data_IF_926108564345
#
_entry.id   IF_926108564345
#
_cell.length_a   1.000
_cell.length_b   1.000
_cell.length_c   1.000
_cell.angle_alpha   90.00
_cell.angle_beta   90.00
_cell.angle_gamma   90.00
#
_symmetry.space_group_name_H-M   'P 1'
#
loop_
_entity.id
_entity.type
_entity.pdbx_description
1 polymer ?
#
# COMPACT_ATOMS: atom_id res chain seq x y z
N UNK A 1 -13.42 35.74 -36.24
CA UNK A 1 -13.40 34.43 -36.80
C UNK A 1 -12.94 33.39 -35.89
N UNK A 2 -12.95 32.57 -35.17
CA UNK A 2 -12.83 31.58 -35.15
C UNK A 2 -13.43 30.42 -35.58
N UNK A 3 -12.96 29.26 -35.94
CA UNK A 3 -12.99 28.35 -33.92
C UNK A 3 -12.22 26.84 -34.01
N UNK A 4 -11.86 26.49 -32.97
CA UNK A 4 -11.68 25.09 -32.40
C UNK A 4 -11.30 24.01 -32.88
N UNK A 5 -10.35 23.34 -31.88
CA UNK A 5 -10.14 22.79 -31.43
C UNK A 5 -10.52 20.67 -31.84
N UNK A 6 -9.75 20.06 -31.90
CA UNK A 6 -9.42 18.70 -32.42
C UNK A 6 -10.41 17.98 -30.84
N UNK A 7 -11.33 17.80 -31.09
CA UNK A 7 -11.73 16.58 -30.08
C UNK A 7 -11.68 14.96 -30.84
N UNK A 8 -10.40 14.05 -29.62
CA UNK A 8 -11.04 13.11 -30.27
C UNK A 8 -12.44 12.11 -29.91
N UNK A 9 -12.55 12.53 -31.44
CA UNK A 9 -14.47 12.00 -31.57
C UNK A 9 -14.33 10.07 -31.09
N UNK A 10 -14.61 9.40 -30.34
CA UNK A 10 -15.42 8.22 -30.47
C UNK A 10 -15.79 8.60 -31.52
N UNK A 11 -15.53 7.78 -32.56
CA UNK A 11 -15.91 7.07 -33.93
C UNK A 11 -16.34 5.79 -33.44
N UNK A 12 -17.78 5.18 -34.30
CA UNK A 12 -18.65 3.76 -33.83
C UNK A 12 -17.98 2.94 -34.43
N UNK A 13 -17.73 1.79 -33.29
CA UNK A 13 -17.73 0.78 -33.68
C UNK A 13 -18.96 0.12 -35.16
N UNK A 14 -18.50 0.11 -36.59
CA UNK A 14 -19.39 -0.15 -37.28
C UNK A 14 -18.66 -1.08 -37.83
N UNK A 15 -19.28 -2.19 -38.40
CA UNK A 15 -19.19 -3.51 -39.56
C UNK A 15 -17.83 -4.48 -39.39
N UNK A 16 -18.10 -5.95 -39.41
CA UNK A 16 -17.42 -6.64 -38.94
C UNK A 16 -16.18 -7.12 -40.20
N UNK A 17 -14.67 -7.36 -39.71
CA UNK A 17 -13.89 -8.34 -40.56
C UNK A 17 -14.01 -9.04 -39.17
N UNK A 18 -13.93 -10.43 -39.16
CA UNK A 18 -13.92 -11.30 -38.10
C UNK A 18 -13.09 -11.60 -37.18
N UNK A 19 -11.87 -10.72 -38.09
CA UNK A 19 -10.00 -10.98 -36.78
C UNK A 19 -10.14 -9.68 -36.22
N UNK A 20 -11.00 -8.67 -36.63
CA UNK A 20 -10.57 -7.14 -35.80
C UNK A 20 -11.88 -7.65 -34.03
N UNK A 21 -12.79 -8.46 -34.32
CA UNK A 21 -13.70 -8.65 -33.28
C UNK A 21 -13.08 -9.23 -32.00
N UNK A 22 -12.18 -10.09 -32.27
CA UNK A 22 -11.27 -11.16 -31.52
C UNK A 22 -10.46 -10.50 -31.17
N UNK A 23 -9.56 -9.76 -31.92
CA UNK A 23 -8.22 -8.55 -31.35
C UNK A 23 -9.19 -7.65 -30.18
N UNK A 24 -10.30 -7.01 -30.65
CA UNK A 24 -10.93 -6.38 -29.62
C UNK A 24 -11.44 -7.21 -28.37
N UNK A 25 -12.03 -8.05 -28.93
CA UNK A 25 -12.38 -9.15 -27.35
C UNK A 25 -11.08 -9.51 -26.63
N UNK A 26 -10.31 -9.49 -26.93
CA UNK A 26 -8.69 -10.31 -26.62
C UNK A 26 -8.39 -8.83 -25.73
N UNK A 27 -8.25 -7.95 -26.24
CA UNK A 27 -7.92 -6.53 -26.22
C UNK A 27 -8.19 -5.52 -24.66
N UNK A 28 -10.07 -6.10 -24.99
CA UNK A 28 -11.16 -6.46 -23.27
C UNK A 28 -10.60 -7.35 -22.99
N UNK A 29 -10.93 -8.19 -22.94
CA UNK A 29 -9.85 -9.51 -22.07
C UNK A 29 -8.94 -9.47 -21.29
N UNK A 30 -7.96 -8.17 -22.30
CA UNK A 30 -6.56 -8.02 -21.84
C UNK A 30 -6.40 -6.58 -21.04
N UNK A 31 -8.43 -6.32 -20.83
CA UNK A 31 -8.23 -5.35 -19.77
C UNK A 31 -8.25 -5.90 -18.29
N UNK A 32 -6.91 -6.79 -18.39
CA UNK A 32 -6.42 -7.89 -17.24
C UNK A 32 -6.93 -7.36 -15.63
N UNK A 33 -7.75 -8.12 -15.25
CA UNK A 33 -7.81 -8.00 -13.61
C UNK A 33 -6.60 -8.55 -12.94
N UNK A 34 -5.63 -7.58 -13.06
CA UNK A 34 -4.46 -7.80 -12.41
C UNK A 34 -5.02 -7.86 -10.64
N UNK A 35 -5.08 -9.67 -10.46
CA UNK A 35 -5.10 -9.72 -9.02
C UNK A 35 -4.03 -8.87 -8.13
N UNK A 36 -4.90 -7.98 -7.95
CA UNK A 36 -3.97 -7.37 -6.59
C UNK A 36 -3.58 -8.54 -5.68
N UNK A 37 -1.97 -8.57 -5.30
CA UNK A 37 -1.31 -9.14 -4.75
C UNK A 37 -1.22 -8.92 -3.48
N UNK A 38 -2.27 -9.71 -2.29
CA UNK A 38 -2.59 -9.53 -1.37
C UNK A 38 -1.73 -10.21 -0.38
N UNK A 39 -1.03 -8.81 0.62
CA UNK A 39 -0.11 -8.95 1.36
C UNK A 39 -0.20 -9.46 3.10
N UNK A 40 0.24 -10.44 3.58
CA UNK A 40 0.32 -10.23 5.25
C UNK A 40 1.45 -9.56 5.75
N UNK A 41 1.27 -9.21 7.03
CA UNK A 41 2.78 -9.43 8.43
C UNK A 41 1.55 -9.33 9.51
N UNK A 42 2.62 -9.84 10.59
CA UNK A 42 2.19 -10.83 11.64
C UNK A 42 2.82 -9.55 13.02
N UNK A 43 2.26 -9.15 13.87
CA UNK A 43 2.79 -8.43 15.20
C UNK A 43 3.32 -9.46 15.70
N UNK A 44 4.66 -9.79 16.12
CA UNK A 44 4.99 -10.43 16.93
C UNK A 44 5.18 -9.98 18.68
N UNK A 45 4.70 -9.05 19.07
CA UNK A 45 4.40 -7.64 20.28
C UNK A 45 4.49 -6.68 19.52
N UNK A 46 3.44 -5.72 20.88
CA UNK A 46 3.12 -6.39 22.05
C UNK A 46 1.91 -6.94 21.33
N UNK A 47 1.41 -8.00 23.00
CA UNK A 47 1.30 -9.14 23.04
C UNK A 47 -0.70 -8.99 22.09
N UNK A 48 -1.08 -7.57 22.84
CA UNK A 48 -2.27 -6.87 22.55
C UNK A 48 -2.79 -6.45 20.88
N UNK A 49 -1.38 -6.68 20.36
CA UNK A 49 -1.35 -6.01 18.87
C UNK A 49 -1.19 -7.20 18.37
N UNK A 50 -1.01 -8.55 18.59
CA UNK A 50 0.00 -9.76 18.16
C UNK A 50 -1.55 -10.43 17.21
N UNK A 51 -1.89 -9.74 15.92
CA UNK A 51 -2.62 -10.21 15.13
C UNK A 51 -1.91 -10.04 13.69
N UNK A 52 -2.05 -10.95 12.62
CA UNK A 52 -2.11 -11.13 11.21
C UNK A 52 -2.94 -9.92 10.16
N UNK A 53 -2.13 -9.02 10.14
CA UNK A 53 -2.74 -7.73 9.46
C UNK A 53 -2.38 -7.93 7.73
N UNK A 54 -3.62 -7.55 6.99
CA UNK A 54 -3.68 -7.75 5.51
C UNK A 54 -2.95 -6.02 5.04
N UNK A 55 -2.51 -6.10 4.01
CA UNK A 55 -1.78 -4.93 3.54
C UNK A 55 -2.02 -5.48 2.09
N UNK A 56 -2.51 -4.06 1.54
CA UNK A 56 -2.22 -3.91 -0.54
C UNK A 56 -0.92 -3.38 -0.88
N UNK A 57 0.05 -3.99 -1.29
CA UNK A 57 1.56 -3.24 -1.86
C UNK A 57 1.12 -2.56 -2.95
N UNK A 58 1.68 -1.88 -3.41
CA UNK A 58 1.91 -0.98 -4.43
C UNK A 58 3.54 -1.09 -5.71
N UNK A 59 3.40 -1.85 -6.34
CA UNK A 59 3.96 -1.52 -7.50
C UNK A 59 4.61 -0.63 -8.46
N UNK A 60 3.30 0.48 -8.17
CA UNK A 60 3.61 1.47 -8.87
C UNK A 60 4.47 2.78 -7.95
N UNK A 61 4.28 2.76 -6.80
CA UNK A 61 5.08 3.75 -5.35
C UNK A 61 5.53 2.80 -5.18
N UNK A 62 6.04 2.05 -4.87
CA UNK A 62 7.65 1.59 -4.28
C UNK A 62 7.87 0.41 -4.84
N UNK A 63 8.93 -0.44 -4.79
CA UNK A 63 9.21 -1.72 -5.19
C UNK A 63 8.43 -2.52 -4.59
N UNK A 64 8.75 -3.77 -5.76
CA UNK A 64 7.71 -5.12 -5.22
C UNK A 64 8.87 -5.46 -3.75
N UNK A 65 7.33 -6.14 -2.77
CA UNK A 65 8.28 -6.44 -1.51
C UNK A 65 8.45 -8.20 -1.79
N UNK A 66 9.93 -8.27 -1.25
CA UNK A 66 10.51 -9.56 -1.59
C UNK A 66 10.17 -10.73 -0.57
N UNK A 67 10.45 -11.96 -1.77
CA UNK A 67 9.78 -13.17 -1.29
C UNK A 67 9.98 -13.91 0.36
N UNK A 68 11.25 -13.34 1.01
CA UNK A 68 11.43 -13.58 1.94
C UNK A 68 10.73 -12.65 3.18
N UNK A 69 10.77 -12.93 4.44
CA UNK A 69 9.97 -12.64 5.51
C UNK A 69 11.40 -11.56 6.29
N UNK A 70 11.07 -10.37 6.82
CA UNK A 70 11.89 -9.48 7.70
C UNK A 70 11.25 -9.75 9.04
N UNK A 71 12.19 -10.30 9.72
CA UNK A 71 12.14 -10.67 11.15
C UNK A 71 12.22 -9.56 12.40
N UNK A 72 11.47 -9.23 13.33
CA UNK A 72 11.42 -8.37 14.33
C UNK A 72 12.00 -6.93 13.84
N UNK A 73 11.16 -6.72 12.95
CA UNK A 73 11.29 -5.06 12.27
C UNK A 73 10.62 -4.44 13.00
N UNK A 74 11.02 -3.08 13.28
CA UNK A 74 10.09 -2.27 14.69
C UNK A 74 9.26 -1.50 13.58
N UNK A 75 7.77 -1.11 14.04
CA UNK A 75 6.96 0.04 13.50
C UNK A 75 7.48 0.81 14.44
N UNK A 76 7.71 2.37 13.31
CA UNK A 76 7.80 3.79 13.66
C UNK A 76 6.45 4.47 13.57
N UNK A 77 6.13 5.19 14.11
CA UNK A 77 5.05 6.36 13.50
C UNK A 77 6.23 7.49 12.53
N UNK A 78 5.63 7.78 11.59
CA UNK A 78 6.16 8.84 10.83
C UNK A 78 6.19 10.45 11.81
N UNK A 79 7.23 11.43 11.63
CA UNK A 79 7.47 12.68 12.24
C UNK A 79 7.86 13.68 10.78
N UNK A 80 7.09 14.69 10.17
CA UNK A 80 5.58 14.51 10.42
C UNK A 80 4.73 13.29 9.93
N UNK A 81 3.67 13.20 10.37
CA UNK A 81 3.08 11.79 10.00
C UNK A 81 2.70 11.83 8.67
N UNK A 82 2.11 12.61 7.72
CA UNK A 82 2.20 12.53 6.38
C UNK A 82 3.19 12.65 5.62
N UNK A 83 4.36 12.85 5.85
CA UNK A 83 5.77 12.81 5.16
C UNK A 83 5.38 13.75 4.03
N UNK A 84 4.84 14.69 3.70
CA UNK A 84 5.32 15.21 2.61
C UNK A 84 6.75 16.19 2.91
N UNK A 85 7.24 16.25 3.92
CA UNK A 85 8.29 16.68 3.91
C UNK A 85 9.76 15.63 4.77
N UNK A 86 10.73 16.04 4.35
CA UNK A 86 11.76 14.95 5.12
C UNK A 86 11.45 14.51 6.60
N UNK A 87 11.51 13.63 6.67
CA UNK A 87 11.23 12.68 7.97
C UNK A 87 12.23 13.72 9.06
N UNK A 88 11.95 13.78 10.05
CA UNK A 88 12.69 13.81 11.03
C UNK A 88 12.79 12.92 12.07
N UNK A 89 12.49 12.11 11.61
CA UNK A 89 12.90 10.37 12.30
C UNK A 89 14.21 10.36 11.72
N UNK A 90 14.81 9.61 12.37
CA UNK A 90 16.42 8.87 11.80
C UNK A 90 16.07 7.18 11.65
N UNK A 91 15.67 6.72 10.77
CA UNK A 91 15.43 5.17 10.91
C UNK A 91 16.25 4.25 10.58
N UNK A 92 16.57 3.19 11.05
CA UNK A 92 17.51 2.09 10.68
C UNK A 92 17.13 1.10 10.04
N UNK A 93 18.31 0.33 9.89
CA UNK A 93 18.07 -0.90 8.25
C UNK A 93 17.08 -1.80 8.37
N UNK A 94 15.91 -1.87 9.73
CA UNK A 94 15.00 -3.04 10.00
C UNK A 94 13.85 -1.98 10.63
N UNK A 95 13.75 -0.70 10.36
CA UNK A 95 12.56 0.02 11.00
C UNK A 95 11.54 0.17 9.66
N UNK A 96 10.04 -0.54 10.19
CA UNK A 96 9.18 0.48 8.97
C UNK A 96 8.28 1.25 9.74
N UNK A 97 7.68 2.13 8.36
CA UNK A 97 7.14 3.40 9.10
C UNK A 97 6.06 3.79 9.04
N UNK A 98 4.98 3.86 9.60
CA UNK A 98 3.38 4.06 9.26
C UNK A 98 3.47 5.73 8.85
N UNK A 99 2.65 6.18 8.29
CA UNK A 99 2.34 7.17 7.53
C UNK A 99 1.09 7.36 7.08
N UNK A 100 0.66 8.36 7.23
CA UNK A 100 -0.85 9.04 7.00
C UNK A 100 -0.93 9.43 5.46
N UNK A 101 -2.06 9.58 5.04
CA UNK A 101 -2.76 9.28 3.32
C UNK A 101 -3.34 10.77 3.61
N UNK A 102 -2.85 11.53 2.80
CA UNK A 102 -3.81 13.38 2.82
C UNK A 102 -2.24 13.78 2.62
N UNK A 103 -2.58 14.77 2.05
CA UNK A 103 -1.39 16.70 1.80
C UNK A 103 -1.17 16.49 0.69
N UNK A 104 0.16 15.07 0.20
CA UNK A 104 0.62 15.33 -0.75
C UNK A 104 0.71 13.61 -1.35
N UNK A 105 1.06 13.91 -2.47
CA UNK A 105 1.38 12.22 -3.35
C UNK A 105 1.67 11.16 -2.50
N UNK A 106 1.24 9.70 -2.78
CA UNK A 106 1.82 8.62 -2.82
C UNK A 106 3.26 7.93 -2.45
N UNK A 107 3.60 8.35 -3.46
CA UNK A 107 5.15 8.18 -4.13
C UNK A 107 6.46 8.92 -3.00
N UNK A 108 5.85 10.34 -3.24
CA UNK A 108 6.88 11.84 -2.19
C UNK A 108 6.49 10.99 -1.18
N UNK A 109 5.69 10.64 -0.49
CA UNK A 109 5.73 10.06 0.90
C UNK A 109 6.96 8.66 1.44
N UNK A 110 6.71 7.40 0.22
CA UNK A 110 7.69 6.83 0.27
C UNK A 110 8.95 7.28 0.00
N UNK A 111 9.29 8.10 -0.76
CA UNK A 111 10.74 8.93 -1.09
C UNK A 111 11.32 9.32 0.27
N UNK A 112 10.16 10.23 1.22
CA UNK A 112 10.70 10.59 2.03
C UNK A 112 10.62 9.96 2.85
N UNK A 113 10.63 8.65 3.13
CA UNK A 113 10.58 7.63 4.16
C UNK A 113 11.54 6.75 3.50
N UNK A 114 12.59 6.51 2.55
CA UNK A 114 13.21 6.02 1.89
C UNK A 114 14.28 6.95 2.22
N UNK A 115 15.05 8.25 2.00
CA UNK A 115 15.53 9.23 2.51
C UNK A 115 15.77 9.26 3.85
N UNK A 116 14.91 8.54 4.66
CA UNK A 116 15.32 8.76 6.17
C UNK A 116 15.67 7.36 6.97
N UNK A 117 15.55 6.70 5.21
CA UNK A 117 16.22 4.73 6.26
C UNK A 117 15.50 4.24 5.99
N UNK A 118 14.16 4.24 5.73
CA UNK A 118 12.96 2.94 6.33
C UNK A 118 12.97 1.87 5.58
N UNK A 119 12.88 0.70 5.92
CA UNK A 119 12.72 -0.43 5.35
C UNK A 119 11.58 -0.79 4.38
N UNK A 120 10.64 -0.53 4.60
CA UNK A 120 9.34 -0.15 4.51
C UNK A 120 8.58 0.88 4.72
N UNK A 121 7.77 1.23 3.75
CA UNK A 121 6.52 2.41 4.19
C UNK A 121 5.62 1.44 4.33
N UNK A 122 4.60 1.65 5.26
CA UNK A 122 3.10 1.62 5.09
C UNK A 122 2.38 2.96 5.90
N UNK A 123 1.12 3.07 4.29
CA UNK A 123 0.25 4.12 4.40
C UNK A 123 -0.96 4.09 4.90
N UNK A 124 -1.96 4.41 5.55
CA UNK A 124 -2.88 4.53 6.10
C UNK A 124 -4.10 5.99 6.28
N UNK A 125 -5.30 5.74 6.44
CA UNK A 125 -6.19 6.09 6.55
C UNK A 125 -6.51 6.27 8.00
N UNK A 126 -5.88 6.45 9.17
CA UNK A 126 -6.12 6.15 10.17
C UNK A 126 -6.94 7.11 10.93
N UNK A 127 -7.04 8.25 10.45
CA UNK A 127 -8.35 9.31 10.84
C UNK A 127 -9.65 9.15 10.44
N UNK A 128 -10.19 8.61 9.66
CA UNK A 128 -11.18 7.96 8.64
C UNK A 128 -11.64 6.98 9.46
N UNK A 129 -10.57 6.06 10.24
CA UNK A 129 -11.00 4.72 10.68
C UNK A 129 -11.34 3.30 10.22
N UNK A 130 -11.97 3.43 8.76
CA UNK A 130 -12.88 2.69 7.47
C UNK A 130 -11.58 1.31 7.78
N UNK A 131 -12.86 0.22 7.06
CA UNK A 131 -11.65 -0.53 6.63
C UNK A 131 -11.54 -0.94 4.89
N UNK A 132 -11.56 0.28 4.50
CA UNK A 132 -11.54 0.46 2.80
C UNK A 132 -9.99 0.57 2.46
N UNK A 133 -9.54 -0.79 1.41
CA UNK A 133 -8.35 -0.33 1.33
C UNK A 133 -7.78 0.64 0.39
N UNK A 134 -6.86 1.09 -0.15
CA UNK A 134 -6.79 2.50 -1.13
C UNK A 134 -5.43 1.55 -2.14
N UNK A 135 -5.84 1.37 -3.15
CA UNK A 135 -5.40 1.38 -4.48
C UNK A 135 -3.98 2.32 -4.71
N UNK A 136 -2.83 2.09 -3.91
CA UNK A 136 -2.07 3.07 -4.33
C UNK A 136 -0.98 3.37 -5.41
N UNK A 137 -1.27 4.51 -6.40
CA UNK A 137 -0.96 4.79 -7.65
C UNK A 137 -0.14 5.94 -7.53
N UNK A 138 0.94 6.20 -8.24
CA UNK A 138 1.85 6.99 -8.27
C UNK A 138 1.18 8.42 -9.35
N UNK A 139 2.21 9.09 -9.13
CA UNK A 139 1.50 10.72 -9.64
C UNK A 139 2.04 10.65 -11.11
N UNK A 140 2.07 11.86 -11.97
CA UNK A 140 2.24 12.09 -13.24
C UNK A 140 4.05 12.17 -13.70
N UNK A 141 4.81 11.83 -12.50
CA UNK A 141 5.96 12.14 -12.91
C UNK A 141 6.46 10.60 -12.87
N UNK A 142 6.27 9.80 -13.00
CA UNK A 142 6.09 8.24 -12.81
C UNK A 142 7.41 7.65 -11.83
N UNK A 143 8.13 8.48 -10.90
CA UNK A 143 8.37 8.78 -10.00
C UNK A 143 8.29 7.23 -9.30
N UNK A 144 9.20 6.14 -8.59
CA UNK A 144 9.04 5.23 -7.85
C UNK A 144 10.11 5.15 -7.02
N UNK A 145 9.50 4.97 -5.50
CA UNK A 145 10.47 4.52 -4.22
C UNK A 145 11.39 3.34 -4.32
N UNK A 146 12.55 3.44 -3.73
CA UNK A 146 13.44 1.77 -3.61
C UNK A 146 13.24 0.97 -2.90
N UNK A 147 11.92 1.47 -1.93
CA UNK A 147 11.39 0.42 -0.75
C UNK A 147 10.21 0.24 -0.76
N UNK A 148 9.59 -1.29 -0.39
CA UNK A 148 8.11 -1.80 -0.66
C UNK A 148 7.61 -0.66 -0.18
N UNK A 149 6.26 -0.16 -0.72
CA UNK A 149 5.13 0.61 -0.02
C UNK A 149 4.22 -0.44 0.26
N UNK A 150 2.94 -0.56 1.38
CA UNK A 150 1.88 -0.80 1.19
C UNK A 150 0.75 0.00 1.87
N UNK A 151 -0.65 -0.27 1.82
CA UNK A 151 -1.40 0.51 2.35
C UNK A 151 -2.13 -0.69 3.19
N UNK A 152 -2.53 -0.31 4.36
CA UNK A 152 -3.61 -0.46 5.97
C UNK A 152 -4.78 -0.12 5.67
N UNK A 153 -5.25 -0.91 6.23
CA UNK A 153 -6.82 -0.26 6.42
C UNK A 153 -6.58 1.05 7.73
N UNK A 154 -7.54 1.89 8.07
CA UNK A 154 -7.68 2.38 8.84
C UNK A 154 -7.89 2.77 10.04
N UNK A 155 -9.04 1.77 10.23
CA UNK A 155 -9.51 1.22 11.33
C UNK A 155 -7.92 0.37 12.11
N UNK A 156 -6.96 -0.90 11.68
CA UNK A 156 -5.81 -1.02 11.67
C UNK A 156 -4.87 0.19 12.02
N UNK A 157 -4.70 1.04 11.28
CA UNK A 157 -3.70 2.25 11.39
C UNK A 157 -3.55 3.10 12.64
N UNK A 158 -5.32 3.11 12.52
CA UNK A 158 -5.62 3.95 14.00
C UNK A 158 -5.09 3.27 14.99
N UNK A 159 -5.53 1.42 15.48
CA UNK A 159 -4.87 1.14 16.56
C UNK A 159 -3.37 1.15 16.73
N UNK A 160 -2.59 1.45 15.54
CA UNK A 160 -0.96 0.88 15.15
C UNK A 160 -0.73 2.22 15.93
N UNK A 161 -1.18 3.10 15.52
CA UNK A 161 -0.92 4.89 15.69
C UNK A 161 -1.08 5.13 17.57
N UNK A 162 -2.34 5.04 17.47
CA UNK A 162 -2.34 5.32 19.18
C UNK A 162 -1.48 4.62 19.84
N UNK A 163 -1.53 3.22 19.54
CA UNK A 163 -0.68 2.84 20.15
C UNK A 163 1.31 3.62 20.49
N UNK A 164 1.40 4.08 19.27
CA UNK A 164 2.75 4.18 19.28
C UNK A 164 3.46 5.50 19.73
N UNK A 165 1.85 6.58 20.01
CA UNK A 165 1.50 7.80 20.41
C UNK A 165 1.66 7.82 21.64
N UNK A 166 0.88 6.93 22.18
CA UNK A 166 0.46 7.56 23.63
C UNK A 166 0.81 5.87 24.32
N UNK A 167 1.66 5.28 24.03
CA UNK A 167 2.07 3.87 24.85
C UNK A 167 3.56 4.18 24.72
N UNK A 168 4.48 3.75 26.20
CA UNK A 168 5.96 3.65 25.95
C UNK A 168 6.24 2.61 25.12
N UNK A 169 5.74 1.77 24.36
CA UNK A 169 6.05 0.37 24.10
C UNK A 169 6.64 0.56 22.81
N UNK A 170 7.36 -0.55 21.82
CA UNK A 170 7.73 -0.88 20.36
C UNK A 170 6.64 -2.00 20.12
N UNK A 171 6.80 -1.76 18.44
CA UNK A 171 5.86 -2.79 17.91
C UNK A 171 6.97 -3.67 17.13
N UNK A 172 7.02 -4.68 16.98
CA UNK A 172 8.27 -5.77 16.77
C UNK A 172 6.94 -6.97 15.14
N UNK A 173 7.58 -6.68 14.16
CA UNK A 173 6.76 -7.33 13.19
C UNK A 173 7.19 -8.42 12.27
N UNK A 174 6.58 -9.41 11.82
CA UNK A 174 7.45 -10.02 10.73
C UNK A 174 6.34 -9.38 9.48
N UNK A 175 7.47 -9.14 8.28
CA UNK A 175 7.05 -8.84 7.32
C UNK A 175 7.90 -9.04 6.01
N UNK A 176 7.38 -9.19 4.83
CA UNK A 176 5.80 -9.65 4.66
C UNK A 176 5.83 -11.66 4.96
N UNK A 177 4.72 -11.91 5.54
CA UNK A 177 4.70 -13.31 5.82
C UNK A 177 4.69 -14.36 4.47
N UNK A 178 5.51 -15.04 4.24
CA UNK A 178 5.99 -16.33 3.14
C UNK A 178 4.61 -16.77 3.66
N UNK A 179 3.03 -16.67 3.09
CA UNK A 179 2.31 -18.24 3.15
C UNK A 179 2.67 -18.73 1.75
N UNK A 180 2.43 -20.03 2.29
CA UNK A 180 1.51 -20.92 1.13
C UNK A 180 -0.03 -20.76 1.03
N UNK A 181 -0.86 -21.33 0.17
CA UNK A 181 -2.14 -20.52 -0.37
C UNK A 181 -2.89 -21.51 0.70
N UNK A 182 -2.69 -22.11 1.20
CA UNK A 182 -3.44 -23.15 2.18
C UNK A 182 -3.71 -22.29 3.36
N UNK A 183 -2.58 -21.10 3.95
CA UNK A 183 -2.75 -20.70 5.00
C UNK A 183 -3.16 -19.04 5.01
N UNK A 184 -3.92 -18.80 3.31
CA UNK A 184 -4.25 -17.37 2.58
C UNK A 184 -5.78 -17.37 2.94
N UNK A 185 -6.45 -18.95 3.08
CA UNK A 185 -7.79 -19.49 3.74
C UNK A 185 -8.35 -19.16 5.00
N UNK A 186 -7.41 -19.52 5.84
CA UNK A 186 -7.53 -19.50 7.16
C UNK A 186 -6.73 -18.62 7.94
N UNK A 187 -6.50 -17.33 7.76
CA UNK A 187 -5.81 -16.30 8.34
C UNK A 187 -5.28 -16.27 9.89
N UNK A 188 -4.89 -17.21 10.60
CA UNK A 188 -4.58 -17.54 11.59
C UNK A 188 -5.30 -16.71 12.89
N UNK A 189 -4.71 -15.51 12.95
CA UNK A 189 -5.20 -14.63 13.96
C UNK A 189 -6.17 -13.28 13.62
N UNK A 190 -6.84 -12.87 12.67
CA UNK A 190 -7.50 -11.44 12.43
C UNK A 190 -7.41 -10.74 13.57
N UNK A 191 -7.33 -8.82 13.47
CA UNK A 191 -7.74 -8.15 14.29
C UNK A 191 -9.15 -8.02 14.21
N UNK A 192 -9.83 -7.87 15.82
CA UNK A 192 -11.24 -8.31 15.87
C UNK A 192 -11.65 -6.61 15.54
N UNK A 193 -10.81 -5.72 15.06
CA UNK A 193 -11.41 -4.19 15.03
C UNK A 193 -11.76 -4.00 13.20
N UNK A 194 -11.39 -4.87 12.36
CA UNK A 194 -11.53 -4.84 11.08
C UNK A 194 -12.41 -5.90 10.95
N UNK A 195 -13.87 -5.08 9.85
CA UNK A 195 -14.92 -6.00 9.46
C UNK A 195 -14.22 -6.68 8.28
N UNK A 196 -15.26 -7.96 8.36
CA UNK A 196 -14.59 -9.09 7.29
C UNK A 196 -16.04 -9.05 7.06
#
# INVERSE_FOLDING_TARGET
LLPVSRHFLLRGCSILDGMDVILCLVSLVRAVFTVQEVLFFFIDYPKQLSYTYQMQPSHSVGVPFPKYSYKKASLVYANPAHGCEPLKNRLGPNQVVLLERGECAFVEKVINAENAGALIALITDSHSGGDEYVDMVTDVTERQAGIPAGYITGASGRRLRDFLLYSEGNIRMTIPLNHTLAMLRDVPNKPPWELW
#
